data_IF_935815579134
#
_entry.id   IF_935815579134
#
_cell.length_a   1.000
_cell.length_b   1.000
_cell.length_c   1.000
_cell.angle_alpha   90.00
_cell.angle_beta   90.00
_cell.angle_gamma   90.00
#
_symmetry.space_group_name_H-M   'P 1'
#
loop_
_entity.id
_entity.type
_entity.pdbx_description
1 polymer ?
#
# COMPACT_ATOMS: atom_id res chain seq x y z
N UNK A 1 2.52 19.10 -2.79
CA UNK A 1 2.98 18.42 -3.09
C UNK A 1 3.96 18.17 -4.28
N UNK A 2 3.50 18.04 -5.24
CA UNK A 2 4.55 17.71 -7.19
C UNK A 2 5.05 18.93 -7.20
N UNK A 3 4.87 20.26 -6.25
CA UNK A 3 5.42 21.60 -6.71
C UNK A 3 6.68 21.60 -5.69
N UNK A 4 6.69 20.57 -4.93
CA UNK A 4 7.95 20.70 -4.02
C UNK A 4 9.24 19.46 -3.59
N UNK A 5 8.44 18.32 -4.54
CA UNK A 5 9.78 17.09 -4.39
C UNK A 5 9.21 16.17 -5.36
N UNK A 6 10.15 15.40 -5.82
CA UNK A 6 10.11 14.16 -6.60
C UNK A 6 9.74 13.24 -6.38
N UNK A 7 9.54 13.30 -4.81
CA UNK A 7 8.85 12.55 -4.70
C UNK A 7 7.23 11.91 -4.76
N UNK A 8 6.85 12.38 -5.12
CA UNK A 8 5.29 12.61 -6.39
C UNK A 8 5.22 11.08 -6.87
N UNK A 9 6.12 10.96 -7.65
CA UNK A 9 5.87 9.65 -8.22
C UNK A 9 5.69 8.23 -7.34
N UNK A 10 6.40 8.50 -6.26
CA UNK A 10 6.41 7.45 -5.13
C UNK A 10 5.53 7.38 -4.69
N UNK A 11 4.48 8.33 -4.16
CA UNK A 11 2.69 8.52 -3.92
C UNK A 11 1.95 8.05 -5.29
N UNK A 12 1.84 8.99 -6.20
CA UNK A 12 1.10 8.68 -7.44
C UNK A 12 1.55 6.56 -7.55
N UNK A 13 2.37 6.46 -7.35
CA UNK A 13 2.51 4.62 -8.01
C UNK A 13 1.85 3.88 -6.94
N UNK A 14 2.05 4.55 -5.14
CA UNK A 14 1.53 3.85 -4.40
C UNK A 14 0.10 3.76 -4.29
N UNK A 15 -0.99 4.76 -4.59
CA UNK A 15 -2.14 4.72 -4.32
C UNK A 15 -3.04 3.81 -5.48
N UNK A 16 -2.57 3.55 -6.76
CA UNK A 16 -3.13 2.79 -7.44
C UNK A 16 -2.87 1.11 -7.26
N UNK A 17 -1.45 0.95 -6.82
CA UNK A 17 -1.25 -0.46 -6.26
C UNK A 17 -1.77 -0.74 -5.35
N UNK A 18 -2.10 0.05 -4.18
CA UNK A 18 -2.94 0.18 -2.96
C UNK A 18 -4.76 -0.27 -3.08
N UNK A 19 -4.92 0.15 -4.38
CA UNK A 19 -6.60 0.04 -5.15
C UNK A 19 -6.28 -1.40 -5.69
N UNK A 20 -5.14 -1.71 -6.78
CA UNK A 20 -5.12 -2.89 -7.30
C UNK A 20 -5.35 -4.28 -6.16
N UNK A 21 -4.13 -4.01 -4.61
CA UNK A 21 -4.18 -5.38 -3.72
C UNK A 21 -5.48 -5.14 -3.35
N UNK A 22 -6.72 -4.05 -3.21
CA UNK A 22 -7.84 -3.64 -3.02
C UNK A 22 -8.78 -4.93 -3.47
N UNK A 23 -8.73 -4.73 -5.12
CA UNK A 23 -9.32 -5.64 -6.13
C UNK A 23 -8.98 -7.03 -5.83
N UNK A 24 -7.58 -7.19 -5.64
CA UNK A 24 -7.23 -8.49 -5.49
C UNK A 24 -7.78 -9.65 -4.45
N UNK A 25 -7.97 -9.21 -3.46
CA UNK A 25 -8.34 -8.93 -1.91
C UNK A 25 -10.25 -9.59 -2.27
N UNK A 26 -10.40 -8.61 -3.24
CA UNK A 26 -12.22 -8.83 -3.44
C UNK A 26 -12.92 -7.84 -2.23
N UNK A 27 -12.52 -7.05 -1.92
CA UNK A 27 -12.10 -5.72 -1.09
C UNK A 27 -13.13 -4.37 -1.69
N UNK A 28 -13.56 -4.92 -3.10
CA UNK A 28 -14.06 -3.26 -3.73
C UNK A 28 -14.56 -2.94 -3.46
N UNK A 29 -15.30 -1.47 -3.24
CA UNK A 29 -16.53 -0.61 -2.41
C UNK A 29 -16.51 0.48 -3.33
N UNK A 30 -17.42 1.05 -3.60
CA UNK A 30 -18.13 1.86 -4.39
C UNK A 30 -17.01 3.17 -3.76
N UNK A 31 -17.10 2.75 -2.27
CA UNK A 31 -16.38 4.24 -1.60
C UNK A 31 -14.96 4.17 -2.16
N UNK A 32 -14.09 3.51 -2.30
CA UNK A 32 -13.03 3.28 -2.96
C UNK A 32 -12.50 3.81 -4.58
N UNK A 33 -13.89 3.61 -4.88
CA UNK A 33 -13.66 3.86 -6.15
C UNK A 33 -14.25 5.60 -6.96
N UNK A 34 -15.32 5.44 -6.03
CA UNK A 34 -15.22 7.60 -6.09
C UNK A 34 -14.29 8.03 -5.51
N UNK A 35 -13.44 7.40 -4.10
CA UNK A 35 -12.49 8.19 -3.92
C UNK A 35 -10.80 8.08 -5.30
N UNK A 36 -10.64 7.16 -5.42
CA UNK A 36 -9.41 6.73 -6.39
C UNK A 36 -9.66 7.81 -7.84
N UNK A 37 -11.10 7.48 -8.65
CA UNK A 37 -11.53 8.36 -9.80
C UNK A 37 -11.52 9.53 -9.56
N UNK A 38 -11.95 10.35 -8.63
CA UNK A 38 -11.68 11.72 -7.82
C UNK A 38 -10.33 12.21 -8.29
N UNK A 39 -9.25 11.58 -6.97
CA UNK A 39 -8.34 11.86 -6.78
C UNK A 39 -7.12 11.73 -8.09
N UNK A 40 -7.81 10.93 -9.37
CA UNK A 40 -7.09 10.20 -10.12
C UNK A 40 -7.21 11.39 -11.35
N UNK A 41 -8.25 11.73 -11.49
CA UNK A 41 -8.71 12.80 -12.48
C UNK A 41 -8.28 14.60 -11.73
N UNK A 42 -8.15 15.06 -10.56
CA UNK A 42 -8.07 16.14 -9.72
C UNK A 42 -6.22 16.17 -10.11
N UNK A 43 -6.03 14.93 -9.74
CA UNK A 43 -4.34 14.74 -9.35
C UNK A 43 -3.78 15.22 -10.74
N UNK A 44 -4.18 14.50 -12.04
CA UNK A 44 -3.59 14.64 -13.21
C UNK A 44 -3.87 15.75 -13.44
N UNK A 45 -5.11 16.30 -13.47
CA UNK A 45 -4.96 18.15 -13.85
C UNK A 45 -4.03 18.94 -13.28
N UNK A 46 -4.20 19.09 -11.88
CA UNK A 46 -3.17 19.84 -11.48
C UNK A 46 -2.06 19.44 -11.63
N UNK A 47 -1.48 18.40 -11.83
CA UNK A 47 0.14 17.97 -11.66
C UNK A 47 0.22 18.57 -12.97
N UNK A 48 -0.34 18.68 -14.40
CA UNK A 48 -0.09 19.10 -15.71
C UNK A 48 -0.29 20.51 -15.60
N UNK A 49 -0.44 21.31 -14.63
CA UNK A 49 -0.34 23.18 -14.47
C UNK A 49 0.57 23.28 -13.75
N UNK A 50 1.67 22.48 -13.30
CA UNK A 50 2.82 23.15 -13.51
C UNK A 50 3.78 22.52 -14.54
N UNK A 51 4.53 24.15 -14.29
CA UNK A 51 5.21 24.21 -16.16
C UNK A 51 6.87 23.17 -16.02
N UNK A 52 6.91 22.48 -14.82
CA UNK A 52 8.43 21.58 -15.01
C UNK A 52 7.93 20.26 -15.37
N UNK A 53 6.04 20.08 -15.03
CA UNK A 53 5.95 18.76 -15.04
C UNK A 53 5.38 18.67 -16.44
N UNK A 54 4.60 19.57 -16.91
CA UNK A 54 4.01 19.55 -18.60
C UNK A 54 2.68 18.23 -19.33
N UNK A 55 4.05 17.52 -19.65
CA UNK A 55 3.12 16.86 -20.12
C UNK A 55 3.38 15.06 -19.74
N UNK A 56 4.52 15.52 -18.77
CA UNK A 56 4.93 13.84 -18.18
C UNK A 56 3.76 13.25 -17.74
N UNK A 57 2.66 13.50 -17.37
CA UNK A 57 1.97 12.85 -16.83
C UNK A 57 1.21 11.83 -17.63
N UNK A 58 1.22 12.07 -18.66
CA UNK A 58 0.64 11.54 -19.86
C UNK A 58 1.29 10.66 -20.78
N UNK A 59 2.77 11.28 -20.48
CA UNK A 59 3.86 10.46 -21.91
C UNK A 59 4.56 9.74 -21.15
N UNK A 60 4.98 9.61 -19.97
CA UNK A 60 5.64 9.32 -19.11
C UNK A 60 5.07 7.67 -18.54
N UNK A 61 5.75 6.77 -18.69
CA UNK A 61 5.91 5.55 -18.30
C UNK A 61 5.74 5.10 -16.84
N UNK A 62 5.76 6.35 -15.87
CA UNK A 62 5.34 6.55 -14.43
C UNK A 62 4.59 6.63 -14.56
N UNK A 63 3.82 7.05 -15.16
CA UNK A 63 2.19 7.30 -14.92
C UNK A 63 0.85 6.19 -15.13
N UNK A 64 1.33 5.69 -16.10
CA UNK A 64 0.59 4.41 -17.03
C UNK A 64 0.54 3.41 -16.05
N UNK A 65 1.22 3.53 -14.64
CA UNK A 65 0.51 1.89 -14.05
C UNK A 65 -0.72 2.84 -12.96
N UNK A 66 -1.25 4.39 -13.08
CA UNK A 66 -2.35 4.93 -12.25
C UNK A 66 -3.25 4.75 -13.54
N UNK A 67 -3.08 5.20 -14.28
CA UNK A 67 -3.85 5.14 -15.85
C UNK A 67 -4.48 3.70 -16.17
N UNK A 68 -3.80 2.57 -15.94
CA UNK A 68 -4.09 1.19 -15.89
C UNK A 68 -4.95 0.46 -15.34
N UNK A 69 -4.19 1.18 -13.65
CA UNK A 69 -5.48 0.74 -12.67
C UNK A 69 -6.70 1.53 -12.87
N UNK A 70 -6.80 2.58 -12.95
CA UNK A 70 -8.23 3.45 -13.50
C UNK A 70 -8.81 3.07 -14.75
N UNK A 71 -8.38 2.61 -15.73
CA UNK A 71 -8.92 1.44 -16.53
C UNK A 71 -9.73 0.54 -16.36
N UNK A 72 -8.68 -0.18 -15.37
CA UNK A 72 -9.21 -1.47 -14.47
C UNK A 72 -10.57 -1.71 -13.71
N UNK A 73 -10.31 -0.40 -13.02
CA UNK A 73 -11.00 0.06 -12.13
C UNK A 73 -12.59 0.72 -12.35
N UNK A 74 -12.31 1.11 -13.79
CA UNK A 74 -13.62 1.72 -14.46
C UNK A 74 -14.25 -0.05 -15.29
N UNK A 75 -13.38 -1.30 -15.48
CA UNK A 75 -14.27 -2.11 -16.13
C UNK A 75 -14.69 -2.97 -14.83
N UNK A 76 -13.99 -3.28 -14.00
CA UNK A 76 -14.97 -3.76 -12.92
C UNK A 76 -15.82 -3.03 -12.26
N UNK A 77 -16.08 -1.76 -11.89
CA UNK A 77 -17.30 -1.16 -11.63
C UNK A 77 -18.34 -0.93 -12.69
N UNK A 78 -18.01 -1.16 -13.80
CA UNK A 78 -19.26 -1.46 -15.10
C UNK A 78 -19.84 -3.31 -15.00
N UNK A 79 -18.63 -4.13 -15.11
CA UNK A 79 -18.77 -5.13 -14.82
C UNK A 79 -20.07 -5.58 -13.52
N UNK A 80 -19.79 -5.04 -12.47
CA UNK A 80 -20.26 -5.20 -11.47
C UNK A 80 -21.91 -4.50 -11.36
N UNK A 81 -21.91 -3.56 -12.09
CA UNK A 81 -23.01 -2.86 -12.51
C UNK A 81 -23.95 -3.66 -13.33
N UNK A 82 -23.44 -4.26 -14.81
CA UNK A 82 -24.26 -4.90 -15.81
C UNK A 82 -24.71 -6.18 -15.42
N UNK A 83 -23.52 -7.07 -14.04
CA UNK A 83 -23.87 -7.83 -13.34
C UNK A 83 -25.78 -7.73 -12.54
N UNK A 84 -25.25 -6.43 -11.49
CA UNK A 84 -26.52 -6.59 -11.22
C UNK A 84 -28.24 -6.08 -11.96
N UNK A 85 -28.05 -5.82 -13.16
CA UNK A 85 -29.38 -5.50 -13.89
C UNK A 85 -29.48 -6.34 -14.81
N UNK A 86 -28.66 -7.53 -15.23
CA UNK A 86 -29.27 -8.63 -15.85
C UNK A 86 -28.71 -10.05 -15.55
N UNK A 87 -29.71 -10.98 -15.99
CA UNK A 87 -29.89 -12.67 -15.68
C UNK A 87 -28.50 -13.15 -15.88
N UNK A 88 -28.22 -14.02 -14.58
CA UNK A 88 -27.06 -14.73 -15.12
C UNK A 88 -26.54 -14.72 -16.55
N UNK A 89 -27.48 -15.99 -17.23
CA UNK A 89 -27.40 -16.15 -18.17
C UNK A 89 -27.24 -15.17 -19.36
N UNK A 90 -28.21 -13.99 -19.01
CA UNK A 90 -27.93 -13.24 -20.34
C UNK A 90 -26.01 -12.57 -19.91
N UNK A 91 -25.78 -12.13 -18.83
CA UNK A 91 -24.34 -11.76 -18.60
C UNK A 91 -23.36 -12.50 -18.29
N UNK A 92 -23.40 -14.16 -18.66
CA UNK A 92 -22.20 -14.76 -19.40
C UNK A 92 -22.35 -14.35 -21.14
N UNK A 93 -23.32 -14.72 -21.95
CA UNK A 93 -23.24 -14.51 -22.83
C UNK A 93 -22.90 -12.76 -23.33
N UNK A 94 -23.40 -11.78 -22.80
CA UNK A 94 -22.61 -10.76 -22.78
C UNK A 94 -20.90 -10.84 -22.56
N UNK A 95 -20.53 -10.89 -21.69
CA UNK A 95 -19.21 -11.02 -21.19
C UNK A 95 -18.59 -11.95 -22.17
N UNK A 96 -19.10 -13.21 -22.55
CA UNK A 96 -18.33 -13.64 -23.54
C UNK A 96 -18.11 -13.41 -24.79
N UNK A 97 -19.11 -12.38 -25.32
CA UNK A 97 -19.23 -11.54 -26.46
C UNK A 97 -18.26 -10.37 -26.43
N UNK A 98 -18.29 -9.65 -25.14
CA UNK A 98 -17.55 -8.80 -25.23
C UNK A 98 -15.87 -8.90 -25.10
N UNK A 99 -15.38 -10.53 -24.19
CA UNK A 99 -14.22 -10.38 -24.43
C UNK A 99 -13.61 -11.23 -25.89
N UNK A 100 -14.24 -11.88 -26.58
CA UNK A 100 -14.83 -12.19 -27.91
C UNK A 100 -14.09 -11.23 -29.03
N UNK A 101 -14.82 -9.71 -28.82
CA UNK A 101 -14.74 -8.71 -29.33
C UNK A 101 -13.49 -7.67 -29.26
N UNK A 102 -13.22 -7.73 -27.95
CA UNK A 102 -11.86 -7.28 -27.56
C UNK A 102 -10.70 -7.98 -27.56
N UNK A 103 -10.36 -9.29 -27.85
CA UNK A 103 -9.80 -10.49 -28.61
C UNK A 103 -9.51 -9.91 -29.47
N UNK A 104 -11.03 -9.85 -30.39
CA UNK A 104 -10.70 -9.39 -32.07
C UNK A 104 -9.92 -8.68 -32.17
N UNK A 105 -10.22 -7.53 -31.83
CA UNK A 105 -9.72 -5.66 -31.84
C UNK A 105 -8.31 -5.96 -31.53
N UNK A 106 -7.80 -6.44 -30.23
CA UNK A 106 -6.24 -6.80 -30.17
C UNK A 106 -5.78 -7.68 -30.81
N UNK A 107 -6.46 -8.51 -31.60
CA UNK A 107 -5.32 -9.13 -32.61
C UNK A 107 -5.21 -8.68 -34.14
N UNK A 108 -6.38 -7.88 -34.26
CA UNK A 108 -6.51 -7.25 -35.55
C UNK A 108 -5.47 -6.01 -35.50
N UNK A 109 -5.43 -5.40 -34.05
CA UNK A 109 -4.53 -4.15 -33.96
C UNK A 109 -3.49 -4.80 -34.15
N UNK A 110 -3.35 -5.64 -33.30
CA UNK A 110 -1.76 -6.23 -33.15
C UNK A 110 -0.83 -6.94 -34.30
N UNK A 111 -1.94 -7.60 -35.47
CA UNK A 111 -0.99 -7.99 -36.87
C UNK A 111 -1.15 -6.71 -37.25
N UNK A 112 -1.94 -4.95 -37.54
CA UNK A 112 -1.27 -3.81 -38.12
C UNK A 112 -0.41 -3.39 -37.52
N UNK A 113 -0.02 -3.34 -36.51
CA UNK A 113 1.35 -3.25 -35.58
C UNK A 113 2.37 -3.59 -36.06
N UNK A 114 2.03 -4.95 -35.72
CA UNK A 114 3.33 -6.25 -36.28
C UNK A 114 3.60 -5.70 -37.77
N UNK A 115 3.01 -5.81 -38.24
CA UNK A 115 3.19 -5.02 -39.80
C UNK A 115 3.84 -3.67 -40.19
N UNK A 116 3.39 -2.59 -38.97
CA UNK A 116 3.95 -1.39 -39.55
C UNK A 116 5.15 -0.94 -38.45
N UNK A 117 5.63 -2.17 -37.66
CA UNK A 117 7.02 -2.10 -37.23
C UNK A 117 7.38 -0.72 -36.04
N UNK A 118 6.51 -0.50 -35.70
CA UNK A 118 6.36 1.09 -34.95
C UNK A 118 6.12 0.57 -33.44
N UNK A 119 6.32 -0.48 -32.71
CA UNK A 119 6.52 -0.43 -31.40
C UNK A 119 7.91 -0.46 -30.97
N UNK A 120 8.09 1.00 -30.20
CA UNK A 120 8.82 1.23 -29.08
C UNK A 120 8.86 -0.04 -28.19
N UNK A 121 10.24 -0.86 -27.87
CA UNK A 121 9.71 -2.25 -27.01
C UNK A 121 9.62 -1.03 -25.44
N UNK A 122 9.00 -1.73 -24.84
CA UNK A 122 8.37 -1.35 -23.12
C UNK A 122 9.54 -0.68 -22.81
N UNK A 123 9.62 0.82 -22.00
CA UNK A 123 10.49 1.94 -22.13
C UNK A 123 11.78 1.32 -21.11
N UNK A 124 12.94 1.41 -21.30
CA UNK A 124 13.97 1.04 -21.01
C UNK A 124 14.06 1.90 -19.36
N UNK A 125 13.44 2.67 -19.15
CA UNK A 125 13.72 3.62 -17.98
C UNK A 125 12.72 2.89 -16.74
N UNK A 126 11.98 2.17 -17.48
CA UNK A 126 10.73 1.08 -16.45
C UNK A 126 11.74 0.00 -15.99
N UNK A 127 12.50 -0.49 -16.49
CA UNK A 127 13.59 -1.39 -16.28
C UNK A 127 14.75 -1.30 -15.44
N UNK A 128 15.33 -0.07 -15.20
CA UNK A 128 15.79 0.56 -14.79
C UNK A 128 15.57 1.36 -13.29
N UNK A 129 14.13 1.51 -13.09
CA UNK A 129 13.37 1.55 -11.79
C UNK A 129 13.43 0.51 -11.01
N UNK A 130 13.14 -0.70 -11.72
CA UNK A 130 13.04 -2.49 -11.18
C UNK A 130 14.36 -2.74 -10.93
N UNK A 131 15.44 -2.27 -11.70
CA UNK A 131 16.84 -2.85 -11.31
C UNK A 131 17.65 -1.99 -11.20
N UNK A 132 17.81 -1.10 -9.71
CA UNK A 132 18.93 -0.52 -9.77
C UNK A 132 20.67 -0.59 -10.24
N UNK A 133 20.77 -1.96 -10.36
CA UNK A 133 22.03 -2.30 -11.63
C UNK A 133 22.17 -1.87 -12.60
N UNK A 134 20.72 -1.55 -13.31
CA UNK A 134 20.85 -0.89 -14.48
C UNK A 134 21.44 0.34 -15.10
N UNK A 135 20.89 0.67 -13.81
CA UNK A 135 21.34 2.32 -13.66
C UNK A 135 23.00 2.56 -13.27
N UNK A 136 23.13 1.86 -12.30
CA UNK A 136 24.46 1.69 -11.93
C UNK A 136 25.61 1.37 -13.06
N UNK A 137 25.38 0.35 -13.58
CA UNK A 137 26.17 0.44 -15.04
C UNK A 137 26.09 1.15 -16.05
N UNK A 138 25.43 1.67 -16.31
CA UNK A 138 25.28 2.59 -17.71
C UNK A 138 25.80 4.19 -17.69
N UNK A 139 25.86 4.60 -16.48
CA UNK A 139 25.75 6.29 -16.07
C UNK A 139 26.46 6.12 -14.86
N UNK A 140 27.89 6.18 -15.23
CA UNK A 140 28.97 5.88 -13.55
C UNK A 140 28.86 7.16 -12.77
N UNK A 141 28.41 8.21 -13.57
CA UNK A 141 28.60 9.53 -12.78
C UNK A 141 27.02 9.83 -11.77
N UNK A 142 25.87 8.61 -11.70
CA UNK A 142 25.13 8.65 -11.03
C UNK A 142 25.11 7.89 -9.76
N UNK A 143 26.51 6.67 -9.75
CA UNK A 143 26.97 5.84 -9.20
C UNK A 143 28.09 6.71 -7.93
N UNK A 144 28.60 7.49 -8.37
CA UNK A 144 29.44 8.39 -7.59
C UNK A 144 28.83 9.67 -6.78
N UNK A 145 27.44 9.57 -6.45
CA UNK A 145 27.24 10.44 -5.54
C UNK A 145 27.33 9.41 -3.91
N UNK A 146 27.56 9.93 -2.88
CA UNK A 146 27.46 9.31 -1.90
C UNK A 146 25.74 9.34 -1.12
N UNK A 147 24.58 9.76 -1.59
CA UNK A 147 23.93 9.92 -1.57
C UNK A 147 22.62 8.34 -2.44
N UNK A 148 23.17 8.05 -3.39
CA UNK A 148 22.90 6.87 -3.96
C UNK A 148 23.40 5.43 -3.95
N UNK A 149 24.34 5.59 -2.64
CA UNK A 149 25.06 4.66 -2.06
C UNK A 149 23.64 3.34 -1.47
N UNK A 150 23.59 2.18 -0.98
CA UNK A 150 22.51 1.57 -0.30
C UNK A 150 22.98 1.41 0.76
N UNK A 151 21.81 1.30 1.78
CA UNK A 151 22.05 1.43 3.36
C UNK A 151 22.73 0.71 3.86
N UNK A 152 23.47 0.44 4.75
CA UNK A 152 23.73 -0.70 5.68
C UNK A 152 22.87 -0.43 6.84
N UNK A 153 22.67 -1.80 7.55
CA UNK A 153 22.03 -2.51 8.51
C UNK A 153 22.86 -1.36 10.05
N UNK A 154 24.03 -0.51 10.20
CA UNK A 154 24.13 0.12 11.24
C UNK A 154 23.59 1.49 11.14
N UNK A 155 23.69 1.98 9.87
CA UNK A 155 22.79 2.79 9.83
C UNK A 155 21.19 3.14 10.29
N UNK A 156 20.46 1.61 9.74
CA UNK A 156 19.29 1.89 10.18
C UNK A 156 19.06 1.46 11.46
N UNK A 157 20.02 1.02 12.55
CA UNK A 157 19.88 1.00 13.22
C UNK A 157 20.15 2.55 14.42
N UNK A 158 21.01 3.23 14.18
CA UNK A 158 21.40 4.47 14.28
C UNK A 158 20.60 5.34 14.17
N UNK A 159 19.75 5.40 12.95
CA UNK A 159 18.66 6.51 13.04
C UNK A 159 17.33 5.87 13.53
N UNK A 160 17.11 4.80 13.85
CA UNK A 160 15.70 4.01 14.13
C UNK A 160 15.71 3.73 15.35
N UNK A 161 16.62 3.13 15.89
CA UNK A 161 17.04 2.66 17.64
C UNK A 161 16.05 1.49 17.53
N UNK A 162 15.05 1.85 18.80
CA UNK A 162 13.94 1.07 18.97
C UNK A 162 13.00 1.02 17.99
N UNK A 163 12.57 1.93 16.83
CA UNK A 163 11.47 1.69 16.13
C UNK A 163 11.86 0.50 15.10
N UNK A 164 13.39 0.22 15.16
CA UNK A 164 13.64 -0.99 14.20
C UNK A 164 12.81 -2.21 14.27
N UNK A 165 13.05 -2.47 15.78
CA UNK A 165 12.55 -4.06 16.36
C UNK A 165 11.08 -3.84 16.54
N UNK A 166 10.31 -2.87 16.71
CA UNK A 166 9.25 -2.84 16.61
C UNK A 166 8.09 -2.77 15.92
N UNK A 167 8.56 -2.45 14.37
CA UNK A 167 8.04 -2.46 13.08
C UNK A 167 7.75 -3.44 12.76
N UNK A 168 8.50 -4.61 12.95
CA UNK A 168 7.33 -5.98 12.69
C UNK A 168 6.38 -6.70 13.38
N UNK A 169 6.53 -6.08 14.74
CA UNK A 169 5.08 -6.19 15.95
C UNK A 169 3.72 -5.22 15.38
N UNK A 170 4.26 -3.87 14.73
CA UNK A 170 3.49 -3.50 14.31
C UNK A 170 2.80 -3.92 13.05
N UNK A 171 3.35 -4.32 12.09
CA UNK A 171 2.86 -5.21 11.15
C UNK A 171 2.18 -6.11 11.14
N UNK A 172 2.31 -7.47 11.85
CA UNK A 172 1.78 -8.14 12.86
C UNK A 172 0.69 -8.36 13.20
N UNK A 173 0.25 -6.93 13.89
CA UNK A 173 -1.21 -6.66 14.28
C UNK A 173 -1.92 -5.78 13.06
N UNK A 174 -1.36 -5.24 12.11
CA UNK A 174 -1.50 -5.05 10.83
C UNK A 174 -2.73 -5.69 10.28
N UNK A 175 -1.88 -7.31 10.12
CA UNK A 175 -1.99 -8.44 9.54
C UNK A 175 -3.32 -9.01 10.40
N UNK A 176 -2.99 -8.96 11.70
CA UNK A 176 -3.81 -10.03 12.60
C UNK A 176 -5.57 -9.15 12.17
N UNK A 177 -5.46 -8.07 12.32
CA UNK A 177 -7.10 -7.34 12.14
C UNK A 177 -7.21 -6.40 10.36
N UNK A 178 -7.39 -7.25 9.40
CA UNK A 178 -7.35 -6.77 8.19
C UNK A 178 -8.30 -5.59 7.87
N UNK A 179 -7.87 -4.16 7.70
CA UNK A 179 -9.04 -3.50 7.12
C UNK A 179 -8.30 -2.20 6.42
N UNK A 180 -9.56 -1.73 5.46
CA UNK A 180 -8.91 -1.09 4.16
C UNK A 180 -7.93 -0.43 4.31
N UNK A 181 -7.86 0.85 5.36
CA UNK A 181 -6.70 1.33 5.75
C UNK A 181 -5.55 1.02 6.25
N UNK A 182 -5.27 -0.47 7.33
CA UNK A 182 -4.68 -0.90 7.12
C UNK A 182 -3.43 -2.02 6.33
N UNK A 183 -4.42 -2.12 5.19
CA UNK A 183 -3.66 -2.93 3.71
C UNK A 183 -3.10 -1.53 3.36
N UNK A 184 -3.57 -0.22 3.69
CA UNK A 184 -2.55 0.82 2.83
C UNK A 184 -1.17 1.03 3.85
N UNK A 185 -1.25 0.89 4.77
CA UNK A 185 -0.25 0.83 6.16
C UNK A 185 0.98 0.26 5.81
N UNK A 186 0.22 -0.88 5.22
CA UNK A 186 1.20 -2.22 5.44
C UNK A 186 2.15 -2.18 4.11
N UNK A 187 1.19 -1.87 2.75
CA UNK A 187 1.54 -1.44 1.32
C UNK A 187 2.43 -0.12 1.64
N UNK A 188 2.44 0.42 2.47
CA UNK A 188 3.28 2.04 2.45
C UNK A 188 4.52 1.14 2.93
N UNK A 189 4.42 0.73 3.97
CA UNK A 189 5.69 0.24 4.92
C UNK A 189 6.49 -0.55 4.55
N UNK A 190 5.81 -1.55 3.38
CA UNK A 190 6.73 -2.71 2.88
C UNK A 190 7.54 -2.21 1.51
N UNK A 191 6.66 -0.94 0.81
CA UNK A 191 7.48 -0.54 -0.62
C UNK A 191 8.09 0.72 0.12
N UNK A 192 8.47 1.31 1.08
CA UNK A 192 8.91 2.31 1.25
C UNK A 192 10.35 1.63 2.14
N UNK A 193 10.46 0.56 2.79
CA UNK A 193 11.44 -0.55 3.24
C UNK A 193 12.25 -0.75 2.26
N UNK A 194 11.56 -1.08 1.24
CA UNK A 194 12.29 -1.81 -0.30
C UNK A 194 13.24 -0.51 -0.63
N UNK A 195 12.40 0.84 -0.93
CA UNK A 195 13.25 1.83 -1.34
C UNK A 195 14.13 2.45 -0.55
N UNK A 196 13.89 2.33 0.87
CA UNK A 196 15.20 3.10 1.57
C UNK A 196 16.25 2.18 1.80
N UNK A 197 16.27 0.73 1.24
CA UNK A 197 17.32 -0.25 0.96
C UNK A 197 18.10 0.14 0.07
N UNK A 198 17.15 0.40 -1.17
CA UNK A 198 17.92 0.49 -2.24
C UNK A 198 18.87 2.41 -2.29
N UNK A 199 18.03 3.42 -1.18
CA UNK A 199 19.00 4.59 -1.37
C UNK A 199 19.21 5.21 0.06
N UNK A 200 19.74 5.86 0.54
CA UNK A 200 19.97 6.11 2.12
C UNK A 200 19.12 7.24 2.04
N UNK A 201 18.98 8.43 1.16
CA UNK A 201 18.05 9.25 1.02
C UNK A 201 16.28 9.16 1.27
N UNK A 202 16.24 7.64 1.32
CA UNK A 202 14.93 7.81 0.68
C UNK A 202 13.63 7.04 1.93
N UNK A 203 15.02 6.90 3.16
CA UNK A 203 15.24 6.54 4.99
C UNK A 203 14.22 8.01 5.27
N UNK A 204 13.93 8.96 4.76
CA UNK A 204 13.19 10.25 5.20
C UNK A 204 11.85 9.69 4.85
N UNK A 205 11.45 8.96 3.91
CA UNK A 205 9.88 8.52 3.89
C UNK A 205 9.52 7.45 4.23
N UNK A 206 10.85 7.14 4.63
CA UNK A 206 10.36 5.29 5.31
C UNK A 206 10.11 5.82 7.14
N UNK A 207 11.09 6.49 7.90
CA UNK A 207 10.56 7.13 9.04
C UNK A 207 9.10 7.37 9.74
N UNK A 208 8.24 8.50 9.16
CA UNK A 208 7.20 8.27 9.48
C UNK A 208 6.27 6.93 9.60
N UNK A 209 6.20 5.88 8.99
CA UNK A 209 5.41 4.89 8.66
C UNK A 209 6.45 3.75 9.75
N UNK A 210 7.02 3.68 10.12
CA UNK A 210 7.98 3.34 11.06
C UNK A 210 7.52 3.96 12.32
N UNK A 211 7.50 5.01 12.69
CA UNK A 211 6.77 5.69 13.57
C UNK A 211 5.03 5.28 13.93
N UNK A 212 4.51 5.32 13.32
CA UNK A 212 3.41 4.72 13.00
C UNK A 212 2.82 3.10 13.34
N UNK A 213 3.19 2.32 12.65
CA UNK A 213 3.63 1.15 12.77
C UNK A 213 4.51 0.69 14.54
N UNK A 214 5.19 1.40 14.60
CA UNK A 214 5.71 1.00 15.93
C UNK A 214 5.13 1.82 17.14
N UNK A 215 4.26 3.17 16.52
CA UNK A 215 3.33 3.23 17.97
C UNK A 215 2.35 1.93 17.93
N UNK A 216 1.48 1.61 17.04
CA UNK A 216 0.90 0.69 16.88
C UNK A 216 0.80 -0.43 17.50
N UNK A 217 2.55 -1.19 17.45
CA UNK A 217 2.74 -1.82 18.31
C UNK A 217 2.95 -1.74 19.48
N UNK A 218 3.42 -0.58 20.07
CA UNK A 218 3.48 -0.32 21.48
C UNK A 218 2.37 -0.29 22.34
N UNK A 219 1.36 0.80 21.88
CA UNK A 219 0.64 0.82 21.98
C UNK A 219 -0.54 -0.35 22.44
N UNK A 220 -0.33 -1.43 21.50
CA UNK A 220 -1.34 -2.46 21.69
C UNK A 220 -0.52 -4.01 23.08
N UNK A 221 0.68 -3.55 22.78
CA UNK A 221 1.54 -4.87 23.97
C UNK A 221 1.34 -4.13 25.28
N UNK A 222 1.36 -2.62 25.48
CA UNK A 222 0.63 -1.84 26.92
C UNK A 222 -0.67 -2.02 27.34
N UNK A 223 -1.05 -1.97 25.82
CA UNK A 223 -2.86 -2.43 26.18
C UNK A 223 -3.78 -3.92 26.55
N UNK A 224 -2.49 -4.51 26.55
CA UNK A 224 -2.50 -6.18 27.02
C UNK A 224 -2.22 -6.21 27.94
N UNK A 225 -1.00 -6.08 28.58
CA UNK A 225 -0.46 -5.51 30.00
C UNK A 225 -1.01 -5.14 31.01
N UNK A 226 -1.39 -3.75 30.62
CA UNK A 226 -2.59 -3.07 31.67
C UNK A 226 -3.43 -3.36 31.94
N UNK A 227 -4.28 -4.71 30.98
CA UNK A 227 -5.52 -4.89 31.71
C UNK A 227 -5.27 -6.21 32.18
N UNK A 228 -4.17 -7.21 31.98
CA UNK A 228 -3.84 -7.84 33.54
C UNK A 228 -3.90 -7.92 34.33
N UNK A 229 -2.98 -6.14 34.30
CA UNK A 229 -2.46 -5.67 35.69
C UNK A 229 -4.06 -5.09 36.90
N UNK A 230 -5.12 -4.92 36.08
CA UNK A 230 -6.54 -4.40 36.52
C UNK A 230 -7.25 -5.51 36.99
N UNK A 231 -7.22 -6.67 36.22
CA UNK A 231 -8.11 -7.59 36.22
C UNK A 231 -7.28 -8.95 37.82
N UNK A 232 -6.17 -8.68 37.58
CA UNK A 232 -4.95 -8.88 38.81
C UNK A 232 -5.44 -7.87 40.47
N UNK A 233 -5.82 -6.72 40.03
CA UNK A 233 -6.48 -5.72 40.93
C UNK A 233 -7.46 -6.11 41.45
N UNK A 234 -8.48 -6.39 40.51
CA UNK A 234 -10.00 -6.69 40.73
C UNK A 234 -10.18 -8.47 41.64
N UNK A 235 -9.55 -9.28 40.95
CA UNK A 235 -9.13 -10.53 41.71
C UNK A 235 -8.42 -10.27 43.43
N UNK A 236 -7.02 -9.46 43.67
CA UNK A 236 -6.97 -9.48 45.20
C UNK A 236 -8.08 -8.55 45.99
N UNK A 237 -9.02 -7.87 44.97
CA UNK A 237 -10.11 -6.90 46.07
C UNK A 237 -11.08 -7.85 46.40
N UNK A 238 -11.43 -8.71 45.25
CA UNK A 238 -12.30 -9.69 45.83
C UNK A 238 -12.31 -10.90 46.47
N UNK A 239 -10.71 -11.01 46.81
CA UNK A 239 -10.39 -11.87 47.61
C UNK A 239 -10.35 -11.49 49.07
N UNK A 240 -9.96 -9.82 48.96
CA UNK A 240 -9.89 -8.82 50.51
C UNK A 240 -11.42 -8.71 51.13
N UNK A 241 -12.32 -8.47 50.09
CA UNK A 241 -13.80 -8.55 50.62
C UNK A 241 -14.64 -9.94 50.76
N UNK A 242 -13.98 -10.94 50.55
CA UNK A 242 -14.39 -12.14 50.93
C UNK A 242 -14.09 -12.64 51.91
N UNK A 243 -12.41 -12.51 52.24
CA UNK A 243 -11.83 -12.54 53.46
C UNK A 243 -12.46 -11.93 54.71
N UNK A 244 -13.08 -10.04 54.43
CA UNK A 244 -13.48 -9.78 55.46
C UNK A 244 -15.45 -9.98 55.56
N UNK A 245 -15.51 -10.73 54.82
CA UNK A 245 -17.13 -11.31 54.59
C UNK A 245 -17.19 -12.61 55.36
N UNK A 246 -16.10 -13.05 55.76
CA UNK A 246 -16.53 -14.51 56.69
C UNK A 246 -16.75 -14.13 58.38
N UNK A 247 -18.11 -13.73 58.63
CA UNK A 247 -18.12 -14.07 60.02
C UNK A 247 -17.61 -15.52 60.91
N UNK A 248 -16.72 -15.10 61.69
CA UNK A 248 -15.82 -16.23 63.06
C UNK A 248 -17.52 -16.47 63.33
N UNK A 249 -17.88 -17.55 63.18
CA UNK A 249 -18.73 -18.51 63.97
C UNK A 249 -18.66 -19.83 64.34
N UNK A 250 -18.11 -19.36 65.60
CA UNK A 250 -18.28 -20.17 66.22
C UNK A 250 -18.28 -22.27 65.80
N UNK A 251 -16.80 -22.38 66.68
CA UNK A 251 -16.53 -23.93 67.38
C UNK A 251 -17.39 -23.97 68.32
N UNK A 252 -18.62 -24.89 68.17
CA UNK A 252 -19.01 -25.61 69.05
C UNK A 252 -19.32 -27.29 69.19
N UNK A 253 -18.64 -28.29 69.73
CA UNK A 253 -19.18 -28.94 69.53
C UNK A 253 -18.11 -30.15 70.85
N UNK A 254 -18.13 -29.70 72.64
CA UNK A 254 -18.42 -30.80 73.26
C UNK A 254 -18.73 -30.18 74.31
#
# INVERSE_FOLDING_TARGET
>A
QVSSWGGYVFLINLIPLHVLVLMLTGRFSHRIYVAYCTVYCLGTILSMQISFVGFQPVQSSEHMAAFGVFGLCQIHAFVDYLRSKLNAQQFEVLFKSVISLVGFILLSVGAVLMLTGKISPWTGRFYSLLDPSYAKNNIPIIASVSEHQPTTWSSYYFDLQLLVFMFPVGLYYCFSNLSDARIFIIMYGVTSMYFSAVMVRLMLVLAPVMCILSGIGVSQVLTTYMKNLDVSRLDKKSKKQQDSTYPIKNEVTT
#
